data_IF_409852303083
#
_entry.id   IF_409852303083
#
_cell.length_a   1.000
_cell.length_b   1.000
_cell.length_c   1.000
_cell.angle_alpha   90.00
_cell.angle_beta   90.00
_cell.angle_gamma   90.00
#
_symmetry.space_group_name_H-M   'P 1'
#
loop_
_entity.id
_entity.type
_entity.pdbx_description
1 polymer ?
#
# COMPACT_ATOMS: atom_id res chain seq x y z
N UNK A 1 -6.56 -45.24 46.19
CA UNK A 1 -7.18 -46.40 45.63
C UNK A 1 -8.51 -45.67 46.18
N UNK A 2 -9.50 -45.18 45.02
CA UNK A 2 -10.07 -44.95 44.31
C UNK A 2 -11.60 -44.14 44.07
N UNK A 3 -11.90 -42.97 43.48
CA UNK A 3 -13.02 -42.04 43.54
C UNK A 3 -13.34 -42.15 41.84
N UNK A 4 -14.55 -42.43 41.62
CA UNK A 4 -15.69 -42.31 41.02
C UNK A 4 -16.74 -42.23 41.55
N UNK A 5 -17.59 -40.90 41.54
CA UNK A 5 -19.25 -40.85 41.54
C UNK A 5 -19.54 -39.86 41.08
N UNK A 6 -20.19 -39.75 40.14
CA UNK A 6 -21.49 -38.72 39.45
C UNK A 6 -22.74 -39.52 38.52
N UNK A 7 -23.61 -39.36 38.73
CA UNK A 7 -24.86 -38.61 39.07
C UNK A 7 -25.44 -38.33 38.04
N UNK A 8 -26.62 -39.08 37.49
CA UNK A 8 -28.39 -38.69 37.46
C UNK A 8 -28.50 -37.53 36.85
N UNK A 9 -29.25 -37.15 35.78
CA UNK A 9 -30.29 -36.74 35.51
C UNK A 9 -30.87 -34.70 35.75
N UNK A 10 -30.73 -34.31 34.53
CA UNK A 10 -32.31 -33.61 34.08
C UNK A 10 -31.98 -32.61 32.46
N UNK A 11 -33.51 -33.14 31.97
CA UNK A 11 -33.33 -32.22 30.66
C UNK A 11 -33.31 -30.95 30.89
N UNK A 12 -32.66 -30.13 29.67
CA UNK A 12 -32.83 -29.18 30.06
C UNK A 12 -33.26 -28.28 28.35
N UNK A 13 -33.95 -28.27 27.77
CA UNK A 13 -33.69 -27.79 26.24
C UNK A 13 -33.05 -25.91 26.64
N UNK A 14 -32.48 -25.54 25.88
CA UNK A 14 -32.50 -24.31 26.19
C UNK A 14 -32.31 -23.75 24.09
N UNK A 15 -33.94 -23.83 23.99
CA UNK A 15 -33.44 -22.51 22.92
C UNK A 15 -33.27 -21.63 23.13
N UNK A 16 -31.84 -21.30 22.85
CA UNK A 16 -31.26 -20.20 22.83
C UNK A 16 -31.24 -19.26 21.10
N UNK A 17 -32.29 -18.67 21.22
CA UNK A 17 -32.00 -17.84 20.02
C UNK A 17 -31.53 -16.44 19.97
N UNK A 18 -30.28 -16.42 19.71
CA UNK A 18 -29.00 -15.47 20.16
C UNK A 18 -27.61 -15.64 19.64
N UNK A 19 -27.51 -14.66 18.72
CA UNK A 19 -26.09 -14.68 17.87
C UNK A 19 -24.83 -14.96 18.53
N UNK A 20 -23.88 -14.94 17.65
CA UNK A 20 -23.26 -14.54 16.86
C UNK A 20 -22.29 -15.51 15.92
N UNK A 21 -22.75 -15.29 14.25
CA UNK A 21 -22.16 -15.35 13.63
C UNK A 21 -20.76 -14.62 13.59
N UNK A 22 -19.75 -15.04 13.00
CA UNK A 22 -18.37 -14.84 12.57
C UNK A 22 -16.98 -15.67 12.96
N UNK A 23 -16.98 -16.48 12.10
CA UNK A 23 -15.23 -17.01 11.84
C UNK A 23 -15.03 -15.70 11.36
N UNK A 24 -13.95 -14.91 12.24
CA UNK A 24 -13.17 -13.97 11.53
C UNK A 24 -12.68 -14.51 10.37
N UNK A 25 -13.16 -14.05 9.26
CA UNK A 25 -12.13 -13.89 7.99
C UNK A 25 -10.92 -12.78 8.37
N UNK A 26 -10.38 -14.02 8.71
CA UNK A 26 -8.82 -13.34 8.94
C UNK A 26 -8.12 -12.94 7.24
N UNK A 27 -8.33 -11.62 7.13
CA UNK A 27 -7.91 -11.27 6.23
C UNK A 27 -6.00 -11.45 6.53
N UNK A 28 -4.90 -12.36 5.24
CA UNK A 28 -4.37 -13.09 5.03
C UNK A 28 -3.30 -11.41 5.56
N UNK A 29 -2.40 -11.53 6.32
CA UNK A 29 -1.70 -10.13 7.11
C UNK A 29 -0.86 -9.76 5.06
N UNK A 30 -0.54 -8.95 4.80
CA UNK A 30 -0.80 -7.88 3.90
C UNK A 30 1.13 -7.97 3.87
N UNK A 31 1.39 -8.36 2.44
CA UNK A 31 2.83 -8.71 2.66
C UNK A 31 3.63 -8.10 2.77
N UNK A 32 4.89 -8.28 3.44
CA UNK A 32 5.54 -6.52 4.37
C UNK A 32 6.15 -5.56 3.09
N UNK A 33 5.69 -4.46 3.08
CA UNK A 33 6.46 -3.51 2.61
C UNK A 33 7.94 -3.07 2.70
N UNK A 34 8.72 -2.74 1.70
CA UNK A 34 9.73 -2.12 1.53
C UNK A 34 10.06 -0.78 1.44
N UNK A 35 10.46 0.34 2.28
CA UNK A 35 10.53 1.51 2.18
C UNK A 35 11.86 2.19 1.27
N UNK A 36 11.51 2.65 0.02
CA UNK A 36 12.41 3.52 -0.71
C UNK A 36 12.15 4.96 -0.37
N UNK A 37 13.01 5.84 -0.49
CA UNK A 37 13.65 7.09 -0.18
C UNK A 37 13.85 7.69 -1.33
N UNK A 38 13.06 8.36 -2.00
CA UNK A 38 12.99 8.79 -3.22
C UNK A 38 13.27 10.17 -3.23
N UNK A 39 14.81 10.63 -3.78
CA UNK A 39 14.92 11.91 -4.23
C UNK A 39 13.97 13.03 -5.16
N UNK A 40 13.47 13.60 -5.43
CA UNK A 40 12.45 13.93 -5.92
C UNK A 40 13.45 14.52 -7.86
N UNK A 41 13.44 14.96 -8.59
CA UNK A 41 14.01 15.42 -9.69
C UNK A 41 13.30 16.56 -10.60
N UNK A 42 14.07 17.00 -11.62
CA UNK A 42 13.54 18.07 -12.38
C UNK A 42 12.45 17.32 -13.50
N UNK A 43 11.39 17.87 -13.25
CA UNK A 43 10.52 17.32 -13.84
C UNK A 43 9.48 16.09 -13.85
N UNK A 44 9.99 15.58 -12.74
CA UNK A 44 9.24 14.19 -12.05
C UNK A 44 7.54 15.02 -11.19
N UNK A 45 6.52 13.81 -11.11
CA UNK A 45 5.50 14.08 -10.76
C UNK A 45 4.75 13.07 -10.08
N UNK A 46 4.06 12.91 -9.08
CA UNK A 46 3.10 12.00 -8.07
C UNK A 46 2.82 11.00 -9.32
N UNK A 47 2.51 11.04 -10.66
CA UNK A 47 1.93 9.82 -11.56
C UNK A 47 3.02 9.21 -12.24
N UNK A 48 3.96 9.88 -12.56
CA UNK A 48 5.30 9.56 -13.33
C UNK A 48 5.98 8.47 -12.33
N UNK A 49 6.23 9.02 -10.86
CA UNK A 49 6.40 7.79 -9.65
C UNK A 49 5.72 7.20 -9.67
N UNK A 50 4.83 6.82 -8.89
CA UNK A 50 3.23 5.83 -8.96
C UNK A 50 3.64 4.95 -10.25
N UNK A 51 4.13 5.17 -11.98
CA UNK A 51 3.93 4.86 -12.72
C UNK A 51 5.28 3.73 -12.71
N UNK A 52 6.11 4.30 -11.66
CA UNK A 52 7.67 3.72 -12.09
C UNK A 52 7.48 2.99 -11.00
N UNK A 53 6.58 2.69 -9.73
CA UNK A 53 6.93 2.35 -8.53
C UNK A 53 5.89 1.06 -8.09
N UNK A 54 4.40 1.48 -8.53
CA UNK A 54 3.87 0.76 -8.57
C UNK A 54 3.07 -0.16 -10.36
N UNK A 55 3.98 0.23 -11.33
CA UNK A 55 3.64 0.50 -12.33
C UNK A 55 2.20 0.39 -12.81
N UNK A 56 1.39 1.58 -11.85
CA UNK A 56 0.10 1.82 -12.26
C UNK A 56 0.75 3.70 -11.46
N UNK A 57 0.05 4.82 -12.64
CA UNK A 57 0.03 5.68 -12.18
C UNK A 57 -1.18 6.18 -11.43
N UNK A 58 -2.20 5.99 -11.68
CA UNK A 58 -3.10 5.92 -10.64
C UNK A 58 -3.27 5.86 -9.31
N UNK A 59 -2.30 5.09 -8.48
CA UNK A 59 -1.43 4.97 -7.29
C UNK A 59 -0.54 6.23 -6.78
N UNK A 60 -0.31 7.10 -7.55
CA UNK A 60 0.14 8.64 -7.13
C UNK A 60 -0.55 8.40 -5.22
N UNK A 61 -1.69 8.43 -5.71
CA UNK A 61 -2.48 8.87 -3.76
C UNK A 61 -1.62 8.22 -3.02
N UNK A 62 -1.19 7.07 -2.89
CA UNK A 62 -0.48 6.08 -2.01
C UNK A 62 0.71 6.62 -1.79
N UNK A 63 1.60 7.53 -2.34
CA UNK A 63 2.56 8.39 -1.92
C UNK A 63 2.70 9.47 -1.90
N UNK A 64 1.25 9.98 -2.13
CA UNK A 64 0.91 11.53 -1.38
C UNK A 64 0.31 11.20 -0.04
N UNK A 65 -0.35 10.53 0.30
CA UNK A 65 -0.87 9.63 1.74
C UNK A 65 0.82 9.49 2.73
N UNK A 66 1.77 8.92 2.37
CA UNK A 66 2.58 8.48 2.32
C UNK A 66 3.57 9.74 3.41
N UNK A 67 3.47 11.02 2.62
CA UNK A 67 4.17 12.08 2.37
C UNK A 67 3.39 13.60 2.62
N UNK A 68 1.95 13.41 3.34
CA UNK A 68 1.15 14.50 3.53
C UNK A 68 1.75 15.62 4.59
N UNK A 69 2.94 15.16 5.76
CA UNK A 69 3.84 16.33 6.25
C UNK A 69 4.10 17.31 5.49
N UNK A 70 4.46 16.56 3.94
CA UNK A 70 5.97 17.30 3.66
C UNK A 70 5.14 17.61 1.99
N UNK A 71 4.04 17.24 1.57
CA UNK A 71 3.39 17.32 0.14
C UNK A 71 2.08 18.46 0.98
N UNK A 72 2.22 19.89 0.49
CA UNK A 72 0.85 20.29 0.65
C UNK A 72 -0.21 20.38 -0.68
N UNK A 73 0.35 20.65 -1.57
CA UNK A 73 -0.56 20.17 -2.97
C UNK A 73 0.30 19.07 -3.34
N UNK A 74 -0.39 17.89 -3.67
CA UNK A 74 -0.02 16.99 -4.13
C UNK A 74 0.25 17.12 -6.29
N UNK A 75 -0.32 18.19 -6.45
CA UNK A 75 0.16 18.52 -7.89
C UNK A 75 1.71 19.39 -8.06
N UNK A 76 2.31 19.61 -6.95
CA UNK A 76 3.47 20.19 -6.66
C UNK A 76 4.18 19.22 -5.70
N UNK A 77 5.52 18.71 -6.08
CA UNK A 77 6.65 18.18 -5.68
C UNK A 77 7.68 18.72 -6.27
N UNK A 78 8.60 19.18 -5.67
CA UNK A 78 9.89 19.80 -6.05
C UNK A 78 10.98 19.37 -5.96
N UNK A 79 12.02 19.70 -6.74
CA UNK A 79 13.41 18.84 -6.90
C UNK A 79 14.72 18.65 -5.42
N UNK A 80 14.84 17.30 -5.03
CA UNK A 80 15.12 17.88 -4.31
C UNK A 80 14.54 17.53 -2.72
N UNK A 81 13.33 17.43 -2.65
CA UNK A 81 12.62 16.81 -1.60
C UNK A 81 12.62 15.33 -1.96
N UNK A 82 12.64 14.76 -0.86
CA UNK A 82 12.46 13.43 -0.28
C UNK A 82 11.50 12.95 0.10
N UNK A 83 10.34 11.70 -0.62
CA UNK A 83 9.92 10.90 -0.78
C UNK A 83 9.29 9.57 -0.07
N UNK A 84 8.90 9.44 0.76
CA UNK A 84 8.44 8.06 1.02
C UNK A 84 7.51 6.86 0.41
N UNK A 85 8.13 6.15 -0.25
CA UNK A 85 7.50 5.27 -1.07
C UNK A 85 7.60 3.84 -0.73
N UNK A 86 6.09 3.18 -0.51
CA UNK A 86 6.06 1.88 0.63
C UNK A 86 5.81 0.97 -0.97
N UNK A 87 6.25 0.20 -1.25
CA UNK A 87 6.61 -0.98 -2.22
C UNK A 87 6.81 -2.64 -2.12
N UNK A 88 6.07 -3.20 -2.74
CA UNK A 88 6.54 -4.57 -2.34
C UNK A 88 8.31 -5.47 -2.00
N UNK A 89 8.09 -5.80 -0.99
CA UNK A 89 9.54 -6.64 -0.70
C UNK A 89 10.47 -7.02 -1.56
N UNK A 90 9.93 -7.50 -2.53
CA UNK A 90 10.59 -8.01 -3.82
C UNK A 90 10.78 -7.26 -4.87
N UNK A 91 10.75 -5.64 -4.71
CA UNK A 91 10.25 -4.83 -5.58
C UNK A 91 11.24 -4.81 -6.81
N UNK A 92 11.61 -4.57 -7.30
CA UNK A 92 13.05 -4.60 -8.49
C UNK A 92 12.72 -3.31 -9.57
N UNK A 93 13.59 -2.07 -9.73
CA UNK A 93 13.39 -1.23 -10.87
C UNK A 93 13.09 -1.76 -12.03
N UNK A 94 12.15 -1.08 -12.82
CA UNK A 94 11.68 -1.41 -14.24
C UNK A 94 12.48 -1.16 -15.15
N UNK A 95 13.11 -0.16 -14.84
CA UNK A 95 13.88 0.59 -16.00
C UNK A 95 14.60 1.67 -15.38
N UNK A 96 15.99 2.23 -15.79
CA UNK A 96 16.54 3.27 -15.06
C UNK A 96 15.50 4.53 -15.07
N UNK A 97 14.86 5.03 -14.37
CA UNK A 97 14.52 6.33 -14.16
C UNK A 97 14.80 7.49 -14.61
N UNK A 98 16.45 7.92 -14.20
CA UNK A 98 16.87 8.74 -14.83
C UNK A 98 17.08 8.64 -16.02
N UNK A 99 17.11 7.96 -16.91
CA UNK A 99 17.63 7.82 -18.32
C UNK A 99 16.13 7.62 -18.95
N UNK A 100 15.39 7.28 -18.26
CA UNK A 100 13.50 7.35 -18.82
C UNK A 100 13.56 8.67 -19.37
N UNK A 101 13.35 9.75 -17.85
CA UNK A 101 12.58 11.30 -17.32
C UNK A 101 13.77 11.57 -18.26
N UNK A 102 15.30 11.45 -18.40
CA UNK A 102 16.36 12.58 -19.51
C UNK A 102 15.61 12.51 -20.95
N UNK A 103 15.28 10.73 -21.24
CA UNK A 103 15.06 10.89 -22.71
C UNK A 103 13.62 11.41 -23.04
N UNK A 104 13.20 11.38 -22.66
CA UNK A 104 11.27 11.78 -22.47
C UNK A 104 11.14 12.83 -21.86
N UNK A 105 12.17 13.60 -21.63
CA UNK A 105 11.84 15.42 -21.10
C UNK A 105 11.12 16.55 -22.20
N UNK A 106 11.70 16.37 -23.55
CA UNK A 106 10.63 17.09 -23.85
C UNK A 106 9.43 16.58 -23.97
N UNK A 107 9.11 15.43 -24.19
CA UNK A 107 7.58 15.13 -24.38
C UNK A 107 6.58 15.21 -23.16
N UNK A 108 7.67 14.99 -22.28
CA UNK A 108 6.61 14.95 -20.50
C UNK A 108 5.84 16.34 -20.49
N UNK A 109 6.81 17.32 -20.95
CA UNK A 109 6.73 18.86 -20.69
C UNK A 109 5.19 19.61 -21.86
N UNK A 110 5.59 19.07 -22.63
CA UNK A 110 4.98 18.97 -23.95
C UNK A 110 3.12 18.84 -24.34
N UNK A 111 3.33 18.00 -23.59
CA UNK A 111 1.73 16.56 -23.29
C UNK A 111 1.39 16.45 -24.92
N UNK A 112 2.59 16.12 -25.51
CA UNK A 112 2.43 15.03 -26.40
C UNK A 112 3.71 14.12 -26.69
N UNK A 113 2.85 12.66 -26.96
CA UNK A 113 3.61 11.96 -26.81
C UNK A 113 4.06 11.50 -28.34
N UNK A 114 5.36 10.81 -28.88
CA UNK A 114 5.62 10.82 -30.53
C UNK A 114 4.66 9.53 -30.81
#
# INVERSE_FOLDING_TARGET
MMRITAASIITLVFLGLGGRIASAIEFPPEPPKKLIIHTVKSGEELHLLAGYYFLDCRQWVNIYQANMGAIVNPNKIYPGQELYVYVENDWTPPFDLDAYVNKWRPYLLSGTVP
#
